data_IF_171695043229
#
_entry.id   IF_171695043229
#
_cell.length_a   1.000
_cell.length_b   1.000
_cell.length_c   1.000
_cell.angle_alpha   90.00
_cell.angle_beta   90.00
_cell.angle_gamma   90.00
#
_symmetry.space_group_name_H-M   'P 1'
#
loop_
_entity.id
_entity.type
_entity.pdbx_description
1 polymer ?
#
# COMPACT_ATOMS: atom_id res chain seq x y z
N UNK A 1 27.98 3.80 15.18
CA UNK A 1 28.19 3.88 13.97
C UNK A 1 29.59 2.29 13.83
N UNK A 2 29.26 1.40 12.53
CA UNK A 2 30.78 0.84 12.19
C UNK A 2 31.66 1.49 11.44
N UNK A 3 32.73 1.43 12.47
CA UNK A 3 34.08 2.03 11.51
C UNK A 3 34.69 0.74 11.08
N UNK A 4 35.00 1.11 9.66
CA UNK A 4 35.71 -0.21 8.83
C UNK A 4 37.24 0.93 9.02
N UNK A 5 37.99 0.41 8.83
CA UNK A 5 39.82 0.35 8.80
C UNK A 5 39.83 0.71 7.70
N UNK A 6 40.71 1.96 7.16
CA UNK A 6 40.76 2.00 5.35
C UNK A 6 41.63 0.83 4.84
N UNK A 7 42.44 0.46 5.61
CA UNK A 7 43.07 -0.89 5.25
C UNK A 7 42.37 -2.21 4.60
N UNK A 8 41.09 -2.34 5.01
CA UNK A 8 40.30 -3.30 5.19
C UNK A 8 39.44 -2.43 3.75
N UNK A 9 39.19 -1.64 4.28
CA UNK A 9 37.94 -0.90 3.11
C UNK A 9 38.79 -1.06 1.67
N UNK A 10 39.99 -0.63 1.45
CA UNK A 10 40.79 -0.84 0.55
C UNK A 10 40.95 -2.31 -0.13
N UNK A 11 41.50 -3.33 1.03
CA UNK A 11 41.44 -4.65 0.24
C UNK A 11 40.12 -5.28 0.01
N UNK A 12 39.01 -4.52 0.37
CA UNK A 12 37.73 -5.18 0.12
C UNK A 12 37.58 -4.78 -1.29
N UNK A 13 37.43 -3.31 -1.80
CA UNK A 13 37.62 -3.05 -3.36
C UNK A 13 38.35 -3.11 -4.28
N UNK A 14 39.74 -3.71 -4.09
CA UNK A 14 40.44 -4.38 -4.54
C UNK A 14 40.14 -5.76 -4.88
N UNK A 15 39.96 -6.56 -3.78
CA UNK A 15 38.95 -7.82 -4.09
C UNK A 15 37.95 -7.82 -5.14
N UNK A 16 36.83 -7.17 -4.53
CA UNK A 16 36.40 -6.43 -5.74
C UNK A 16 36.36 -6.37 -6.96
N UNK A 17 37.83 -5.91 -7.51
CA UNK A 17 38.17 -6.11 -8.44
C UNK A 17 38.70 -4.35 -8.73
N UNK A 18 38.11 -3.77 -8.46
CA UNK A 18 38.67 -2.63 -8.41
C UNK A 18 40.22 -1.63 -8.32
N UNK A 19 40.73 -1.12 -8.69
CA UNK A 19 42.30 -0.54 -9.13
C UNK A 19 42.55 0.86 -8.09
N UNK A 20 43.07 0.88 -6.89
CA UNK A 20 42.85 1.68 -6.31
C UNK A 20 44.74 2.62 -6.74
N UNK A 21 44.16 4.00 -6.57
CA UNK A 21 45.23 4.98 -7.15
C UNK A 21 45.02 6.02 -6.21
N UNK A 22 45.79 5.46 -4.98
CA UNK A 22 45.75 6.87 -4.27
C UNK A 22 44.35 6.53 -3.25
N UNK A 23 43.48 7.59 -3.58
CA UNK A 23 42.59 8.07 -3.04
C UNK A 23 41.44 7.31 -3.76
N UNK A 24 41.83 7.28 -4.99
CA UNK A 24 40.71 7.45 -6.48
C UNK A 24 40.37 5.82 -6.68
N UNK A 25 39.39 5.21 -6.69
CA UNK A 25 38.96 4.12 -7.19
C UNK A 25 38.11 3.50 -8.82
N UNK A 26 39.62 3.31 -9.19
CA UNK A 26 39.30 2.89 -10.74
C UNK A 26 38.24 1.83 -10.40
N UNK A 27 37.19 1.80 -11.16
CA UNK A 27 35.90 0.98 -11.45
C UNK A 27 36.13 -0.01 -12.80
N UNK A 28 36.35 -1.46 -12.27
CA UNK A 28 36.28 -2.77 -13.15
C UNK A 28 34.98 -2.39 -14.72
N UNK A 29 35.27 -2.81 -15.80
CA UNK A 29 34.46 -2.60 -17.12
C UNK A 29 33.43 -3.31 -16.91
N UNK A 30 33.02 -4.36 -16.15
CA UNK A 30 31.86 -5.41 -15.40
C UNK A 30 30.90 -4.53 -14.79
N UNK A 31 31.72 -3.75 -13.79
CA UNK A 31 30.48 -2.99 -12.84
C UNK A 31 29.99 -1.33 -13.76
N UNK A 32 28.66 -1.63 -14.52
CA UNK A 32 28.32 -0.54 -15.04
C UNK A 32 27.25 0.20 -14.02
N UNK A 33 26.76 -0.25 -12.90
CA UNK A 33 26.63 -0.73 -11.73
C UNK A 33 27.03 1.05 -10.72
N UNK A 34 28.06 0.91 -10.95
CA UNK A 34 29.16 2.02 -9.77
C UNK A 34 29.61 3.33 -10.44
N UNK A 35 28.37 4.55 -10.33
CA UNK A 35 28.42 5.52 -10.34
C UNK A 35 28.68 6.64 -9.60
N UNK A 36 29.08 6.45 -8.18
CA UNK A 36 30.05 7.36 -7.75
C UNK A 36 30.13 6.82 -5.95
N UNK A 37 30.68 7.48 -5.59
CA UNK A 37 31.36 7.18 -3.80
C UNK A 37 29.96 6.49 -3.14
N UNK A 38 28.62 6.77 -3.22
CA UNK A 38 27.83 6.21 -2.42
C UNK A 38 27.87 4.06 -2.90
N UNK A 39 28.50 3.88 -3.74
CA UNK A 39 28.14 2.77 -4.02
C UNK A 39 29.44 2.00 -3.63
N UNK A 40 30.05 2.73 -3.93
CA UNK A 40 31.61 2.38 -3.02
C UNK A 40 31.50 1.95 -1.72
N UNK A 41 31.04 2.73 -0.68
CA UNK A 41 30.35 2.85 0.46
C UNK A 41 29.26 2.03 0.54
N UNK A 42 28.40 1.73 0.09
CA UNK A 42 27.65 0.37 -0.73
C UNK A 42 28.55 -1.35 -0.19
N UNK A 43 29.48 -1.10 -1.04
CA UNK A 43 30.13 -2.13 -1.66
C UNK A 43 31.77 -2.95 -0.21
N UNK A 44 32.17 -1.79 0.15
CA UNK A 44 32.23 -1.88 1.67
C UNK A 44 31.40 -2.01 2.39
N UNK A 45 30.04 -1.51 2.89
CA UNK A 45 29.40 -1.65 3.75
C UNK A 45 29.02 -3.59 3.52
N UNK A 46 28.77 -4.04 2.50
CA UNK A 46 28.29 -4.78 1.95
C UNK A 46 29.06 -6.40 2.68
N UNK A 47 30.38 -5.99 2.18
CA UNK A 47 31.20 -6.89 2.75
C UNK A 47 31.51 -7.25 4.04
N UNK A 48 31.88 -6.13 4.72
CA UNK A 48 32.14 -6.12 6.10
C UNK A 48 30.87 -6.41 7.18
N UNK A 49 29.89 -6.88 6.26
CA UNK A 49 28.92 -7.31 6.78
C UNK A 49 27.52 -6.32 7.72
N UNK A 50 26.77 -5.94 6.85
CA UNK A 50 25.24 -5.50 6.90
C UNK A 50 24.85 -6.01 8.84
N UNK A 51 24.85 -7.35 9.06
CA UNK A 51 25.25 -7.73 10.36
C UNK A 51 25.81 -7.29 11.50
N UNK A 52 26.70 -6.43 11.22
CA UNK A 52 27.16 -5.50 12.02
C UNK A 52 26.48 -4.21 12.32
N UNK A 53 26.10 -4.34 11.55
CA UNK A 53 25.45 -2.89 11.68
C UNK A 53 24.82 -2.21 13.03
N UNK A 54 24.95 -1.47 14.23
CA UNK A 54 24.31 -1.26 15.63
C UNK A 54 23.02 -0.15 14.71
N UNK A 55 21.96 -0.32 14.92
CA UNK A 55 20.86 0.87 14.18
C UNK A 55 21.27 1.58 15.75
N UNK A 56 21.02 3.50 15.29
CA UNK A 56 20.69 3.69 16.29
C UNK A 56 19.87 4.89 15.60
N UNK A 57 19.34 5.11 16.47
CA UNK A 57 18.13 6.26 17.01
C UNK A 57 18.39 7.26 16.47
N UNK A 58 17.53 7.70 15.01
CA UNK A 58 17.48 9.28 14.44
C UNK A 58 17.40 10.41 15.12
N UNK A 59 18.29 11.11 15.44
CA UNK A 59 18.48 12.19 16.47
C UNK A 59 16.93 13.13 15.74
N UNK A 60 16.65 13.19 16.81
CA UNK A 60 14.93 14.12 16.66
C UNK A 60 14.94 15.19 16.25
N UNK A 61 14.33 15.97 15.20
CA UNK A 61 14.86 17.39 14.68
C UNK A 61 14.16 18.43 15.98
N UNK A 62 13.19 17.54 16.72
CA UNK A 62 13.03 18.67 17.62
C UNK A 62 12.41 17.93 19.35
N UNK A 63 12.62 18.58 19.79
CA UNK A 63 12.59 17.45 21.89
C UNK A 63 10.48 17.75 22.22
N UNK A 64 10.27 16.96 22.42
CA UNK A 64 9.27 16.79 23.01
C UNK A 64 8.18 15.74 22.02
N UNK A 65 7.01 15.96 22.88
CA UNK A 65 5.78 14.91 22.14
C UNK A 65 5.20 15.32 21.08
N UNK A 66 5.98 14.25 19.61
CA UNK A 66 5.35 14.73 18.17
C UNK A 66 3.31 15.48 18.38
N UNK A 67 3.73 16.46 17.46
CA UNK A 67 2.39 17.33 17.09
C UNK A 67 1.77 15.62 16.40
N UNK A 68 0.26 16.01 16.05
CA UNK A 68 -0.55 15.11 15.55
C UNK A 68 -0.18 15.16 14.68
N UNK A 69 -0.25 13.68 13.43
CA UNK A 69 0.01 13.62 12.59
C UNK A 69 -1.32 13.65 11.53
N UNK A 70 -2.03 12.74 11.90
CA UNK A 70 -3.59 12.43 11.34
C UNK A 70 -4.10 14.19 11.21
N UNK A 71 -4.54 13.90 9.77
CA UNK A 71 -5.24 14.79 8.72
C UNK A 71 -6.98 14.77 9.39
N UNK A 72 -7.68 15.81 9.52
CA UNK A 72 -8.89 15.41 10.07
C UNK A 72 -10.22 14.72 9.46
N UNK A 73 -9.62 14.32 8.16
CA UNK A 73 -10.25 13.24 7.02
C UNK A 73 -9.68 12.06 7.57
N UNK A 74 -8.35 11.93 7.76
CA UNK A 74 -8.02 10.47 8.50
C UNK A 74 -8.76 10.13 9.93
N UNK A 75 -8.80 10.80 11.01
CA UNK A 75 -9.59 11.01 11.97
C UNK A 75 -10.59 10.36 11.72
N UNK A 76 -11.48 11.06 10.98
CA UNK A 76 -13.12 10.63 10.49
C UNK A 76 -13.14 9.32 9.66
N UNK A 77 -12.34 8.80 8.79
CA UNK A 77 -12.43 7.45 8.34
C UNK A 77 -12.27 6.77 9.40
N UNK A 78 -11.19 6.81 10.54
CA UNK A 78 -10.92 5.84 11.65
C UNK A 78 -12.52 5.60 12.58
N UNK A 79 -12.79 6.80 12.81
CA UNK A 79 -13.98 6.78 13.36
C UNK A 79 -15.42 6.44 12.72
N UNK A 80 -15.54 6.34 11.45
CA UNK A 80 -16.62 5.87 10.61
C UNK A 80 -16.62 4.39 10.69
N UNK A 81 -15.31 3.89 10.54
CA UNK A 81 -14.89 2.60 10.35
C UNK A 81 -15.52 1.98 11.95
N UNK A 82 -14.98 2.40 12.64
CA UNK A 82 -15.11 2.18 14.60
C UNK A 82 -16.86 2.18 14.46
N UNK A 83 -17.68 3.26 13.93
CA UNK A 83 -18.80 3.31 14.11
C UNK A 83 -19.58 2.02 13.23
N UNK A 84 -19.70 1.94 12.04
CA UNK A 84 -19.77 0.84 11.71
C UNK A 84 -19.64 -0.50 12.23
N UNK A 85 -18.33 -1.26 12.45
CA UNK A 85 -17.70 -2.36 13.37
C UNK A 85 -18.89 -2.34 14.93
N UNK A 86 -19.12 -1.15 15.28
CA UNK A 86 -20.19 -0.88 16.53
C UNK A 86 -21.24 -1.04 16.41
N UNK A 87 -22.21 -1.31 15.04
CA UNK A 87 -23.28 -1.43 14.67
C UNK A 87 -23.50 -2.79 14.34
N UNK A 88 -21.91 -4.04 14.58
CA UNK A 88 -22.25 -5.30 13.97
C UNK A 88 -22.03 -5.44 12.44
N UNK A 89 -21.73 -4.42 12.35
CA UNK A 89 -21.39 -4.96 10.05
C UNK A 89 -19.96 -5.13 10.53
N UNK A 90 -19.35 -6.52 9.34
CA UNK A 90 -17.97 -6.91 9.11
C UNK A 90 -17.41 -5.57 7.98
N UNK A 91 -16.38 -5.64 8.31
CA UNK A 91 -15.41 -4.48 7.18
C UNK A 91 -14.71 -5.50 5.99
N UNK A 92 -15.20 -5.50 5.20
CA UNK A 92 -14.73 -5.84 3.45
C UNK A 92 -13.20 -5.03 2.79
N UNK A 93 -12.61 -5.21 2.02
CA UNK A 93 -11.69 -4.43 1.18
C UNK A 93 -12.08 -5.58 0.33
N UNK A 94 -12.49 -4.73 -1.17
CA UNK A 94 -12.76 -5.32 -2.51
C UNK A 94 -12.07 -5.02 -3.53
N UNK A 95 -11.94 -5.12 -4.52
CA UNK A 95 -10.63 -4.41 -5.51
C UNK A 95 -11.71 -3.22 -6.30
N UNK A 96 -10.55 -2.47 -6.25
CA UNK A 96 -11.26 -1.43 -6.85
C UNK A 96 -11.32 -0.94 -8.64
N UNK A 97 -11.03 -2.45 -9.05
CA UNK A 97 -11.29 -2.32 -10.48
C UNK A 97 -12.31 -3.37 -10.61
N UNK A 98 -13.58 -3.49 -11.21
CA UNK A 98 -15.02 -4.23 -11.71
C UNK A 98 -15.21 -4.71 -13.26
N UNK A 99 -15.73 -5.21 -13.74
CA UNK A 99 -16.27 -5.31 -14.63
C UNK A 99 -17.43 -4.09 -15.41
N UNK A 100 -17.21 -3.77 -16.58
CA UNK A 100 -17.77 -2.85 -17.13
C UNK A 100 -19.25 -3.17 -16.73
N UNK A 101 -20.09 -4.09 -16.74
CA UNK A 101 -21.68 -4.28 -16.88
C UNK A 101 -21.98 -4.19 -15.02
N UNK A 102 -21.60 -4.22 -14.04
CA UNK A 102 -21.40 -3.51 -13.25
C UNK A 102 -20.90 -2.40 -12.65
N UNK A 103 -19.95 -1.75 -13.61
CA UNK A 103 -20.00 -0.49 -13.35
C UNK A 103 -21.09 0.56 -14.08
N UNK A 104 -21.93 -0.42 -15.38
CA UNK A 104 -22.95 0.99 -15.60
C UNK A 104 -23.80 0.87 -14.57
N UNK A 105 -24.38 0.03 -13.77
CA UNK A 105 -24.96 -0.05 -12.86
C UNK A 105 -25.32 0.94 -11.87
N UNK A 106 -24.24 1.48 -11.58
CA UNK A 106 -23.67 2.07 -10.37
C UNK A 106 -23.51 3.62 -10.92
N UNK A 107 -23.54 4.22 -12.21
CA UNK A 107 -22.97 5.37 -13.28
C UNK A 107 -22.09 5.58 -13.21
N UNK A 108 -21.09 4.27 -13.24
CA UNK A 108 -19.71 4.30 -14.10
C UNK A 108 -20.07 3.73 -15.72
N UNK A 109 -18.66 3.20 -16.02
CA UNK A 109 -18.81 2.13 -17.14
C UNK A 109 -18.83 3.14 -18.56
N UNK A 110 -17.68 4.59 -17.72
CA UNK A 110 -17.31 5.05 -19.37
C UNK A 110 -16.26 5.02 -19.59
N UNK A 111 -15.52 5.18 -20.64
CA UNK A 111 -13.80 5.11 -20.90
C UNK A 111 -13.04 5.98 -20.15
N UNK A 112 -14.05 6.87 -19.88
CA UNK A 112 -12.95 7.63 -18.69
C UNK A 112 -12.40 7.19 -17.06
N UNK A 113 -12.98 5.85 -16.63
CA UNK A 113 -12.40 5.15 -15.56
C UNK A 113 -12.37 4.09 -16.28
N UNK A 114 -11.91 4.05 -17.11
CA UNK A 114 -11.49 2.75 -18.42
C UNK A 114 -10.05 2.58 -18.11
N UNK A 115 -9.51 1.36 -17.35
CA UNK A 115 -8.13 0.62 -17.02
C UNK A 115 -7.59 0.42 -18.85
N UNK A 116 -6.22 0.77 -19.22
CA UNK A 116 -5.70 0.83 -20.42
C UNK A 116 -5.13 -0.91 -20.71
N UNK A 117 -4.27 -1.25 -19.61
CA UNK A 117 -4.19 -2.38 -19.42
C UNK A 117 -4.62 -3.37 -18.20
N UNK A 118 -5.93 -3.90 -17.96
CA UNK A 118 -6.43 -4.33 -17.08
C UNK A 118 -5.75 -5.82 -16.95
N UNK A 119 -5.96 -6.63 -15.68
CA UNK A 119 -5.16 -7.84 -14.96
C UNK A 119 -6.27 -9.10 -16.36
N UNK A 120 -7.63 -8.39 -16.12
CA UNK A 120 -8.37 -9.20 -16.36
C UNK A 120 -9.85 -8.77 -16.99
N UNK A 121 -10.56 -9.68 -17.85
CA UNK A 121 -11.74 -9.11 -18.28
C UNK A 121 -12.75 -8.38 -17.42
N UNK A 122 -12.75 -9.28 -16.19
CA UNK A 122 -13.30 -8.56 -15.02
C UNK A 122 -12.99 -7.75 -14.76
N UNK A 123 -12.03 -6.71 -14.72
CA UNK A 123 -11.06 -6.01 -13.86
C UNK A 123 -10.77 -4.53 -14.51
N UNK A 124 -11.55 -4.26 -15.70
CA UNK A 124 -11.93 -2.95 -16.92
C UNK A 124 -11.96 -1.59 -16.20
N UNK A 125 -12.81 -1.32 -15.50
CA UNK A 125 -13.16 -0.21 -15.12
C UNK A 125 -13.02 0.11 -13.06
N UNK A 126 -12.39 1.24 -13.43
CA UNK A 126 -12.53 1.72 -11.44
C UNK A 126 -14.40 1.83 -11.29
N UNK A 127 -14.17 1.71 -9.85
CA UNK A 127 -15.45 1.36 -9.60
C UNK A 127 -15.81 2.65 -9.30
N UNK A 128 -17.49 3.27 -9.13
CA UNK A 128 -17.97 4.26 -8.94
C UNK A 128 -18.89 4.55 -7.94
N UNK A 129 -18.75 3.18 -7.05
CA UNK A 129 -18.92 3.56 -6.08
C UNK A 129 -18.78 2.08 -5.15
N UNK A 130 -18.85 1.71 -3.87
CA UNK A 130 -18.52 0.38 -3.14
C UNK A 130 -19.33 -0.50 -2.94
N UNK A 131 -20.60 0.05 -3.63
CA UNK A 131 -21.91 -1.20 -3.45
C UNK A 131 -21.50 -2.16 -4.33
N UNK A 132 -21.31 -2.27 -5.17
CA UNK A 132 -20.82 -3.29 -6.82
C UNK A 132 -20.16 -4.52 -6.09
N UNK A 133 -19.09 -3.97 -5.06
CA UNK A 133 -18.17 -4.72 -4.59
C UNK A 133 -19.05 -5.27 -3.78
N UNK A 134 -19.61 -4.88 -2.68
CA UNK A 134 -20.65 -5.46 -1.41
C UNK A 134 -20.98 -6.61 -1.71
N UNK A 135 -21.99 -5.83 -2.90
CA UNK A 135 -23.20 -6.74 -3.46
C UNK A 135 -22.58 -8.19 -4.13
N UNK A 136 -21.15 -8.56 -4.44
CA UNK A 136 -20.78 -9.01 -5.54
C UNK A 136 -20.09 -10.40 -4.12
N UNK A 137 -19.31 -9.38 -3.04
CA UNK A 137 -19.30 -10.39 -1.79
C UNK A 137 -19.95 -10.81 -1.15
N UNK A 138 -21.54 -10.26 -0.97
CA UNK A 138 -22.55 -10.58 -0.24
C UNK A 138 -23.32 -12.39 -1.14
N UNK A 139 -23.37 -12.44 -2.43
CA UNK A 139 -23.55 -12.85 -3.27
C UNK A 139 -22.31 -14.40 -3.29
N UNK A 140 -21.23 -13.97 -3.27
CA UNK A 140 -20.28 -14.94 -2.57
C UNK A 140 -20.77 -16.08 -1.16
N UNK A 141 -20.87 -15.19 -0.63
CA UNK A 141 -21.02 -15.40 0.53
C UNK A 141 -22.32 -16.43 1.05
N UNK A 142 -23.36 -15.90 0.14
CA UNK A 142 -24.63 -16.44 -0.04
C UNK A 142 -24.58 -17.88 -0.87
N UNK A 143 -24.05 -17.86 -1.70
CA UNK A 143 -23.59 -18.68 -2.62
C UNK A 143 -22.39 -20.34 -1.61
N UNK A 144 -21.92 -20.13 -0.81
CA UNK A 144 -21.51 -20.52 0.43
C UNK A 144 -22.37 -21.10 1.88
N UNK A 145 -23.28 -20.78 1.53
CA UNK A 145 -24.75 -21.27 2.44
C UNK A 145 -24.99 -19.69 4.02
N UNK A 146 -23.81 -18.40 3.71
CA UNK A 146 -23.99 -17.37 4.53
C UNK A 146 -25.36 -16.11 3.93
N UNK A 147 -26.48 -16.82 4.68
CA UNK A 147 -27.58 -16.03 4.13
C UNK A 147 -27.32 -14.88 4.10
N UNK A 148 -27.60 -14.54 5.93
CA UNK A 148 -27.95 -13.14 6.84
C UNK A 148 -26.04 -12.75 7.13
N UNK A 149 -26.11 -11.16 6.97
CA UNK A 149 -24.55 -10.68 6.45
C UNK A 149 -24.83 -9.41 6.65
N UNK A 150 -24.30 -8.83 7.57
CA UNK A 150 -23.86 -7.13 7.35
C UNK A 150 -22.65 -6.74 7.64
N UNK A 151 -22.25 -5.91 5.83
CA UNK A 151 -21.06 -6.08 5.37
C UNK A 151 -20.58 -4.36 5.54
N UNK A 152 -19.50 -3.75 5.68
CA UNK A 152 -19.19 -2.12 5.20
C UNK A 152 -17.65 -2.41 4.24
N UNK A 153 -17.65 -1.16 3.70
CA UNK A 153 -16.58 -1.14 3.00
C UNK A 153 -15.90 0.91 3.19
N UNK A 154 -15.15 0.91 3.67
CA UNK A 154 -14.31 2.08 3.79
C UNK A 154 -13.12 2.25 2.54
N UNK A 155 -13.24 2.97 1.09
CA UNK A 155 -12.60 3.37 0.68
C UNK A 155 -12.72 4.19 -0.40
N UNK A 156 -11.85 4.06 -1.66
CA UNK A 156 -11.42 5.12 -2.99
C UNK A 156 -13.04 4.51 -3.81
N UNK A 157 -13.94 5.88 -4.45
CA UNK A 157 -14.25 5.35 -5.23
C UNK A 157 -13.79 7.05 -6.42
N UNK A 158 -14.63 6.20 -7.86
CA UNK A 158 -14.01 7.21 -9.03
C UNK A 158 -14.99 7.80 -9.63
N UNK A 159 -15.36 9.09 -9.99
CA UNK A 159 -15.95 9.24 -10.62
C UNK A 159 -15.55 10.03 -12.13
N UNK A 160 -13.71 9.66 -11.96
CA UNK A 160 -13.04 9.64 -13.44
C UNK A 160 -11.71 9.65 -13.00
N UNK A 161 -10.53 9.54 -14.10
CA UNK A 161 -9.47 8.85 -14.02
C UNK A 161 -8.45 9.75 -13.40
N UNK A 162 -9.04 10.92 -13.75
CA UNK A 162 -7.62 12.08 -13.57
C UNK A 162 -7.78 12.42 -11.91
N UNK A 163 -6.66 13.14 -11.48
CA UNK A 163 -6.35 13.88 -10.51
C UNK A 163 -7.81 14.31 -9.70
N UNK A 164 -8.19 14.29 -8.55
CA UNK A 164 -9.10 15.16 -7.39
C UNK A 164 -10.54 14.34 -8.33
N UNK A 165 -10.50 13.64 -9.32
CA UNK A 165 -12.17 12.65 -9.26
C UNK A 165 -12.14 11.48 -8.11
N UNK A 166 -11.19 11.35 -7.71
CA UNK A 166 -11.21 10.39 -6.24
C UNK A 166 -12.01 10.89 -5.27
N UNK A 167 -13.21 10.07 -4.42
CA UNK A 167 -13.77 10.26 -3.72
C UNK A 167 -13.28 9.43 -2.35
N UNK A 168 -13.43 9.57 -1.22
CA UNK A 168 -13.25 8.47 -0.27
C UNK A 168 -14.90 8.59 0.14
N UNK A 169 -15.73 6.77 0.27
CA UNK A 169 -16.99 6.56 0.75
C UNK A 169 -16.56 5.77 1.72
N UNK A 170 -17.72 5.29 2.62
CA UNK A 170 -18.01 4.31 3.49
C UNK A 170 -19.69 3.84 2.70
N UNK A 171 -19.72 2.27 2.97
CA UNK A 171 -20.84 2.18 2.18
C UNK A 171 -21.13 0.93 3.11
N UNK A 172 -22.03 0.57 3.38
CA UNK A 172 -22.75 -0.79 4.55
C UNK A 172 -23.89 -1.47 3.51
N UNK A 173 -23.85 -2.93 3.51
CA UNK A 173 -25.16 -3.56 2.82
C UNK A 173 -25.60 -4.58 3.94
N UNK A 174 -26.86 -4.92 4.60
CA UNK A 174 -27.24 -5.45 5.28
C UNK A 174 -28.39 -6.46 4.45
N UNK A 175 -27.95 -7.97 4.31
CA UNK A 175 -29.15 -8.64 3.74
C UNK A 175 -29.36 -9.38 4.45
N UNK A 176 -30.37 -10.67 4.38
CA UNK A 176 -31.25 -11.63 5.21
C UNK A 176 -32.35 -11.17 6.13
N UNK A 177 -32.13 -11.94 7.32
CA UNK A 177 -33.07 -11.93 8.31
C UNK A 177 -32.38 -10.81 9.21
N UNK A 178 -33.70 -9.75 9.72
CA UNK A 178 -33.06 -8.59 10.25
C UNK A 178 -33.85 -9.73 11.54
N UNK A 179 -33.30 -10.79 12.39
CA UNK A 179 -33.60 -10.96 13.61
C UNK A 179 -32.89 -10.35 14.51
N UNK A 180 -33.69 -9.37 15.76
CA UNK A 180 -32.73 -9.18 16.86
C UNK A 180 -31.32 -9.78 17.54
N UNK A 181 -30.16 -9.63 17.44
CA UNK A 181 -29.07 -10.12 17.51
C UNK A 181 -29.28 -10.74 19.37
N UNK A 182 -29.55 -12.11 19.62
CA UNK A 182 -29.92 -12.43 21.03
C UNK A 182 -28.93 -12.10 21.96
N UNK A 183 -28.99 -10.87 22.58
CA UNK A 183 -28.10 -10.21 24.00
C UNK A 183 -27.94 -11.43 24.94
N UNK A 184 -27.44 -12.63 24.88
CA UNK A 184 -27.69 -13.32 25.77
C UNK A 184 -26.56 -14.69 25.42
#
# INVERSE_FOLDING_TARGET
SMEIEDTVQRQTLEALGFRMEGDLAHVPSWRPDIQGEADLIEEIARIASLTRLVGQPMARPQAGVPLPVLTPLQRRESAARRVAASLGYNECVTYSFIDQAAAALFGGGTDAVRVENPISSEMTHLRPDLLPGLLAAAARNQARGFADLALFECGPVFAGGEPGEQALRLTGLLVGSVAPRDPY
#
